data_IF_288000771773
#
_entry.id   IF_288000771773
#
_cell.length_a   1.000
_cell.length_b   1.000
_cell.length_c   1.000
_cell.angle_alpha   90.00
_cell.angle_beta   90.00
_cell.angle_gamma   90.00
#
_symmetry.space_group_name_H-M   'P 1'
#
loop_
_entity.id
_entity.type
_entity.pdbx_description
1 polymer ?
#
# COMPACT_ATOMS: atom_id res chain seq x y z
N UNK A 1 9.68 57.42 22.21
CA UNK A 1 10.15 55.84 22.87
C UNK A 1 10.31 54.84 21.59
N UNK A 2 11.47 54.50 21.45
CA UNK A 2 11.87 53.22 20.86
C UNK A 2 13.08 52.11 21.06
N UNK A 3 12.66 50.85 20.63
CA UNK A 3 13.41 50.01 20.98
C UNK A 3 12.94 48.89 21.86
N UNK A 4 12.79 47.76 21.27
CA UNK A 4 12.88 46.33 21.70
C UNK A 4 12.72 45.38 20.32
N UNK A 5 13.39 45.15 19.48
CA UNK A 5 13.66 43.80 18.76
C UNK A 5 14.66 43.03 19.88
N UNK A 6 13.67 41.82 20.04
CA UNK A 6 14.37 40.57 20.54
C UNK A 6 13.94 39.80 19.41
N UNK A 7 15.38 39.36 18.76
CA UNK A 7 15.22 37.70 17.75
C UNK A 7 15.37 36.83 18.55
N UNK A 8 14.28 35.81 18.45
CA UNK A 8 14.23 34.59 18.58
C UNK A 8 14.95 33.81 17.84
N UNK A 9 15.91 32.87 18.13
CA UNK A 9 16.44 31.93 17.29
C UNK A 9 16.33 30.71 18.38
N UNK A 10 15.87 29.57 17.21
CA UNK A 10 15.13 28.47 17.71
C UNK A 10 16.74 27.60 18.29
N UNK A 11 16.94 27.38 19.30
CA UNK A 11 17.97 26.29 19.69
C UNK A 11 17.32 24.85 19.26
N UNK A 12 17.94 24.09 18.65
CA UNK A 12 18.11 22.72 18.49
C UNK A 12 18.74 22.05 19.27
N UNK A 13 17.80 21.24 20.31
CA UNK A 13 17.91 20.34 21.32
C UNK A 13 17.77 19.30 20.47
N UNK A 14 19.01 18.70 19.71
CA UNK A 14 19.57 17.56 19.00
C UNK A 14 20.00 16.11 20.03
N UNK A 15 19.58 16.05 21.13
CA UNK A 15 19.50 15.29 22.19
C UNK A 15 18.51 15.04 22.79
N UNK A 16 17.20 15.70 22.95
CA UNK A 16 16.17 15.22 23.23
C UNK A 16 14.71 14.60 21.96
N UNK A 17 15.52 15.25 20.97
CA UNK A 17 15.17 13.96 19.65
C UNK A 17 15.33 12.60 19.62
N UNK A 18 16.96 12.54 20.18
CA UNK A 18 17.77 11.15 19.67
C UNK A 18 17.51 10.56 20.96
N UNK A 19 16.98 11.21 22.08
CA UNK A 19 16.03 10.24 23.27
C UNK A 19 14.51 9.80 22.95
N UNK A 20 14.09 10.94 22.31
CA UNK A 20 12.01 10.20 21.81
C UNK A 20 12.59 9.32 20.88
N UNK A 21 13.95 9.32 19.91
CA UNK A 21 13.65 8.56 19.02
C UNK A 21 13.96 7.02 19.59
N UNK A 22 15.15 6.78 20.46
CA UNK A 22 15.28 5.53 21.59
C UNK A 22 14.01 5.19 22.37
N UNK A 23 13.18 5.90 22.54
CA UNK A 23 12.16 5.03 23.68
C UNK A 23 10.79 4.90 22.63
N UNK A 24 10.91 5.59 21.21
CA UNK A 24 10.09 4.91 20.19
C UNK A 24 10.73 3.81 19.83
N UNK A 25 12.13 3.29 19.33
CA UNK A 25 12.28 1.98 19.24
C UNK A 25 11.84 0.75 20.40
N UNK A 26 12.01 1.34 21.56
CA UNK A 26 11.83 -0.02 22.77
C UNK A 26 10.36 -0.16 22.96
N UNK A 27 9.54 0.58 21.96
CA UNK A 27 8.19 0.28 21.76
C UNK A 27 7.83 -0.11 20.67
N UNK A 28 8.68 -0.19 19.72
CA UNK A 28 8.72 -0.43 18.28
C UNK A 28 8.84 -1.79 18.35
N UNK A 29 9.90 -2.02 19.05
CA UNK A 29 9.52 -3.72 19.20
C UNK A 29 8.89 -4.41 20.08
N UNK A 30 8.01 -3.85 20.80
CA UNK A 30 6.88 -4.85 20.89
C UNK A 30 5.73 -4.97 19.91
N UNK A 31 5.86 -4.20 18.68
CA UNK A 31 4.86 -4.69 17.90
C UNK A 31 4.97 -5.52 17.08
N UNK A 32 6.11 -6.34 16.98
CA UNK A 32 6.58 -8.00 16.54
C UNK A 32 6.32 -8.91 17.28
N UNK A 33 6.05 -8.73 18.17
CA UNK A 33 5.20 -9.95 19.05
C UNK A 33 4.36 -10.04 18.60
N UNK A 34 3.93 -12.22 18.85
CA UNK A 34 3.04 -12.75 18.42
C UNK A 34 2.17 -12.46 19.68
N UNK A 35 0.34 -12.09 19.49
CA UNK A 35 -0.07 -11.73 20.77
C UNK A 35 -0.06 -13.20 21.49
N UNK A 36 -0.31 -13.29 22.97
CA UNK A 36 -0.60 -13.92 23.59
C UNK A 36 -1.31 -15.36 23.13
N UNK A 37 -1.17 -16.28 23.10
CA UNK A 37 -1.83 -17.63 23.16
C UNK A 37 -3.19 -17.75 23.25
N UNK A 38 -3.68 -17.02 24.41
CA UNK A 38 -5.07 -16.99 25.09
C UNK A 38 -5.18 -15.98 24.53
N UNK A 39 -5.02 -14.70 23.41
CA UNK A 39 -5.42 -13.62 22.32
C UNK A 39 -5.93 -14.55 21.32
N UNK A 40 -4.99 -15.21 20.92
CA UNK A 40 -5.30 -16.03 19.30
C UNK A 40 -6.10 -16.78 19.52
N UNK A 41 -6.59 -17.66 20.51
CA UNK A 41 -7.60 -18.38 20.94
C UNK A 41 -8.91 -18.11 20.82
N UNK A 42 -9.39 -16.64 21.42
CA UNK A 42 -10.35 -15.52 21.35
C UNK A 42 -10.77 -15.36 20.25
N UNK A 43 -9.63 -14.73 19.01
CA UNK A 43 -9.98 -14.44 18.24
C UNK A 43 -10.17 -15.43 17.32
N UNK A 44 -9.45 -16.33 17.43
CA UNK A 44 -9.58 -17.51 16.05
C UNK A 44 -11.20 -17.91 16.49
N UNK A 45 -11.55 -18.45 17.90
CA UNK A 45 -13.01 -18.42 17.97
C UNK A 45 -14.09 -17.76 17.56
N UNK A 46 -14.08 -16.43 17.65
CA UNK A 46 -14.92 -15.22 16.70
C UNK A 46 -14.78 -15.15 15.50
N UNK A 47 -13.33 -15.22 14.92
CA UNK A 47 -13.61 -15.38 13.71
C UNK A 47 -14.48 -16.74 12.85
N UNK A 48 -14.59 -17.62 13.81
CA UNK A 48 -14.81 -19.04 13.42
C UNK A 48 -16.61 -18.38 13.26
N UNK A 49 -16.83 -18.40 14.42
CA UNK A 49 -18.27 -18.15 14.43
C UNK A 49 -19.14 -17.41 13.49
N UNK A 50 -17.90 -15.92 13.20
CA UNK A 50 -18.43 -14.76 11.81
C UNK A 50 -18.63 -15.73 10.76
N UNK A 51 -17.65 -16.13 10.14
CA UNK A 51 -17.76 -17.13 9.12
C UNK A 51 -18.51 -18.60 9.36
N UNK A 52 -19.28 -19.09 10.41
CA UNK A 52 -20.14 -19.91 9.97
C UNK A 52 -21.17 -19.67 9.85
N UNK A 53 -21.42 -18.47 10.86
CA UNK A 53 -22.68 -17.81 11.05
C UNK A 53 -23.26 -16.96 9.56
N UNK A 54 -22.05 -16.16 8.71
CA UNK A 54 -22.43 -15.42 7.58
C UNK A 54 -22.48 -16.43 6.27
N UNK A 55 -22.01 -17.69 6.70
CA UNK A 55 -22.16 -18.57 5.45
C UNK A 55 -23.01 -19.90 5.53
N UNK A 56 -23.88 -19.76 6.92
CA UNK A 56 -24.71 -20.79 7.25
C UNK A 56 -24.24 -22.25 7.31
N UNK A 57 -23.09 -22.45 8.44
CA UNK A 57 -22.59 -23.76 8.00
C UNK A 57 -22.23 -24.21 9.04
N UNK A 58 -24.13 -24.20 9.97
CA UNK A 58 -23.78 -25.13 11.27
C UNK A 58 -23.31 -24.50 12.64
N UNK A 59 -23.49 -25.81 13.16
CA UNK A 59 -22.71 -25.08 14.49
C UNK A 59 -20.84 -25.16 14.03
N UNK A 60 -20.17 -24.07 14.88
CA UNK A 60 -18.94 -23.80 14.66
C UNK A 60 -17.90 -25.12 15.75
N UNK A 61 -18.47 -25.56 16.98
CA UNK A 61 -17.88 -25.84 18.06
C UNK A 61 -17.16 -27.08 17.96
N UNK A 62 -17.27 -27.99 17.12
CA UNK A 62 -16.16 -28.81 16.27
C UNK A 62 -14.82 -28.14 15.92
N UNK A 63 -15.08 -26.92 15.30
CA UNK A 63 -13.71 -26.62 14.41
C UNK A 63 -13.23 -25.43 15.12
N UNK A 64 -13.83 -25.00 16.18
CA UNK A 64 -13.18 -24.40 17.35
C UNK A 64 -12.52 -25.43 18.35
N UNK A 65 -12.88 -26.06 18.71
CA UNK A 65 -12.40 -27.21 19.72
C UNK A 65 -10.79 -27.73 18.79
N UNK A 66 -11.00 -27.73 17.72
CA UNK A 66 -9.88 -28.09 16.85
C UNK A 66 -8.70 -26.93 16.38
N UNK A 67 -8.91 -25.52 16.44
CA UNK A 67 -8.60 -24.67 16.79
C UNK A 67 -7.77 -24.63 17.82
N UNK A 68 -8.03 -24.68 19.01
CA UNK A 68 -7.84 -24.50 20.73
C UNK A 68 -6.78 -25.59 20.28
N UNK A 69 -7.05 -27.01 20.12
CA UNK A 69 -6.38 -28.13 19.99
C UNK A 69 -4.71 -27.96 19.34
N UNK A 70 -4.94 -26.80 18.34
CA UNK A 70 -3.53 -26.86 17.44
C UNK A 70 -3.15 -25.59 18.15
N UNK A 71 -3.24 -24.59 18.33
CA UNK A 71 -2.99 -23.40 19.37
C UNK A 71 -2.31 -24.05 20.22
N UNK A 72 -2.83 -25.22 21.39
CA UNK A 72 -2.27 -25.69 22.40
C UNK A 72 -1.08 -26.72 22.00
N UNK A 73 -1.20 -27.23 20.68
CA UNK A 73 0.21 -28.05 20.72
C UNK A 73 1.19 -27.38 19.79
N UNK A 74 1.07 -26.42 19.25
CA UNK A 74 2.00 -25.16 18.14
C UNK A 74 1.96 -24.01 18.22
N UNK A 75 1.63 -23.59 19.20
CA UNK A 75 1.10 -22.25 19.70
C UNK A 75 0.57 -21.48 18.35
N UNK A 76 0.20 -21.50 18.19
CA UNK A 76 -1.16 -21.21 16.71
C UNK A 76 -1.93 -22.00 15.78
N UNK A 77 -3.00 -22.30 14.93
CA UNK A 77 -3.71 -22.83 14.02
C UNK A 77 -3.72 -22.35 12.73
N UNK A 78 -4.20 -23.46 11.75
CA UNK A 78 -4.18 -23.21 10.19
C UNK A 78 -5.37 -22.83 10.05
N UNK A 79 -5.75 -21.82 9.21
CA UNK A 79 -7.04 -21.99 8.24
C UNK A 79 -7.25 -22.41 7.39
N UNK A 80 -8.32 -23.22 6.90
CA UNK A 80 -8.37 -23.75 5.60
C UNK A 80 -9.06 -23.10 4.84
N UNK A 81 -8.99 -23.16 2.95
CA UNK A 81 -8.92 -22.42 2.35
C UNK A 81 -9.75 -21.46 1.87
N UNK A 82 -11.58 -22.30 2.80
CA UNK A 82 -12.51 -21.54 2.62
C UNK A 82 -12.49 -20.32 3.58
N UNK A 83 -11.62 -20.65 4.47
CA UNK A 83 -11.63 -19.43 5.69
C UNK A 83 -10.93 -18.56 5.22
N UNK A 84 -9.45 -18.89 4.94
CA UNK A 84 -9.13 -18.09 4.03
C UNK A 84 -9.26 -16.84 3.34
N UNK A 85 -9.60 -17.86 2.82
CA UNK A 85 -10.77 -16.65 1.15
C UNK A 85 -11.82 -15.73 1.83
N UNK A 86 -12.93 -16.80 2.95
CA UNK A 86 -13.53 -15.35 3.78
C UNK A 86 -12.85 -14.70 4.37
N UNK A 87 -11.71 -14.84 5.07
CA UNK A 87 -11.63 -14.11 5.86
C UNK A 87 -10.04 -12.52 5.31
N UNK A 88 -10.09 -12.59 3.73
CA UNK A 88 -9.33 -11.87 3.30
C UNK A 88 -10.06 -10.99 2.53
N UNK A 89 -11.65 -11.60 1.85
CA UNK A 89 -12.67 -10.75 1.56
C UNK A 89 -12.79 -9.96 2.89
N UNK A 90 -13.58 -10.30 4.09
CA UNK A 90 -14.03 -9.50 5.33
C UNK A 90 -12.69 -8.44 5.54
N UNK A 91 -11.45 -8.77 5.20
CA UNK A 91 -10.71 -7.88 5.77
C UNK A 91 -10.51 -6.51 4.98
N UNK A 92 -11.19 -7.19 3.67
CA UNK A 92 -11.23 -5.72 2.71
C UNK A 92 -12.63 -4.92 2.59
N UNK A 93 -13.94 -5.75 3.19
CA UNK A 93 -14.68 -4.95 3.96
C UNK A 93 -15.14 -4.26 4.70
N UNK A 94 -13.91 -4.86 5.84
CA UNK A 94 -13.29 -4.63 6.92
C UNK A 94 -12.44 -2.65 6.80
N UNK A 95 -11.85 -2.36 5.28
CA UNK A 95 -10.92 -1.60 5.08
C UNK A 95 -11.32 -0.40 5.10
N UNK A 96 -11.66 0.62 6.16
CA UNK A 96 -11.78 2.21 6.21
C UNK A 96 -11.23 2.67 5.94
N UNK A 97 -10.06 2.83 5.02
CA UNK A 97 -9.40 3.60 4.27
C UNK A 97 -9.98 3.33 3.12
N UNK A 98 -10.39 2.31 2.58
CA UNK A 98 -10.96 1.75 0.86
C UNK A 98 -11.95 2.30 1.02
N UNK A 99 -12.59 3.27 -0.47
CA UNK A 99 -13.22 3.65 -1.06
C UNK A 99 -14.22 2.24 -1.96
N UNK A 100 -13.82 1.76 -2.49
CA UNK A 100 -13.76 0.60 -3.65
C UNK A 100 -14.54 -0.71 -2.70
N UNK A 101 -14.62 -0.71 -1.44
CA UNK A 101 -15.55 -2.06 -1.13
C UNK A 101 -16.82 -2.69 -1.53
N UNK A 102 -17.60 -2.40 -2.28
CA UNK A 102 -18.46 -2.88 -3.06
C UNK A 102 -18.61 -4.24 -3.54
N UNK A 103 -17.05 -4.06 -4.01
CA UNK A 103 -16.49 -5.61 -5.02
C UNK A 103 -15.91 -6.70 -3.64
N UNK A 104 -15.93 -6.47 -2.14
CA UNK A 104 -15.25 -7.23 -1.58
C UNK A 104 -15.77 -8.77 -1.88
N UNK A 105 -17.03 -9.13 -1.75
CA UNK A 105 -17.29 -10.68 -2.37
C UNK A 105 -16.30 -11.21 -3.73
N UNK A 106 -15.87 -10.29 -4.59
CA UNK A 106 -15.32 -10.74 -6.05
C UNK A 106 -14.09 -10.92 -6.02
N UNK A 107 -13.15 -10.72 -4.52
CA UNK A 107 -11.94 -11.27 -4.33
C UNK A 107 -11.65 -12.33 -4.85
N UNK A 108 -10.78 -12.69 -5.74
CA UNK A 108 -9.78 -13.71 -5.99
C UNK A 108 -8.89 -13.78 -5.13
N UNK A 109 -8.83 -15.20 -4.25
CA UNK A 109 -7.91 -15.43 -3.47
C UNK A 109 -6.70 -16.59 -3.99
N UNK A 110 -5.50 -16.27 -4.20
CA UNK A 110 -4.25 -17.30 -4.37
C UNK A 110 -3.83 -17.68 -3.08
N UNK A 111 -3.95 -18.93 -2.74
CA UNK A 111 -3.82 -20.02 -1.51
C UNK A 111 -2.15 -20.12 -1.84
N UNK A 112 -1.17 -19.32 -1.81
CA UNK A 112 0.12 -19.68 -2.12
C UNK A 112 1.14 -19.74 -0.49
N UNK A 113 0.63 -19.92 0.40
CA UNK A 113 1.11 -20.36 2.11
C UNK A 113 1.92 -21.52 1.53
N UNK A 114 2.51 -22.36 0.42
CA UNK A 114 2.84 -23.97 0.67
C UNK A 114 4.58 -23.28 0.34
N UNK A 115 4.43 -21.94 -0.35
CA UNK A 115 5.74 -21.48 -1.50
C UNK A 115 6.68 -20.92 0.16
N UNK A 116 8.10 -21.08 -0.10
CA UNK A 116 9.31 -20.79 0.70
C UNK A 116 10.24 -20.04 0.47
N UNK A 117 10.57 -20.10 -1.01
CA UNK A 117 11.92 -19.64 -1.53
C UNK A 117 11.26 -18.48 -2.14
N UNK A 118 12.20 -16.88 -1.93
CA UNK A 118 12.49 -15.55 -2.27
C UNK A 118 12.12 -15.67 -3.90
N UNK A 119 12.39 -17.01 -4.92
CA UNK A 119 12.42 -16.80 -5.74
C UNK A 119 11.29 -17.21 -6.47
N UNK A 120 10.33 -18.11 -5.93
CA UNK A 120 8.93 -18.50 -5.97
C UNK A 120 7.68 -17.48 -5.87
N UNK A 121 8.41 -16.99 -4.86
CA UNK A 121 7.15 -15.94 -3.87
C UNK A 121 7.47 -14.31 -4.97
N UNK A 122 8.52 -14.20 -5.77
CA UNK A 122 9.23 -13.12 -6.45
C UNK A 122 7.79 -13.54 -7.64
N UNK A 123 8.16 -14.89 -8.29
CA UNK A 123 7.73 -15.60 -9.57
C UNK A 123 5.72 -15.27 -9.66
N UNK A 124 5.19 -15.68 -8.16
CA UNK A 124 3.99 -15.72 -7.73
C UNK A 124 3.49 -14.29 -7.72
N UNK A 125 4.58 -13.12 -7.16
CA UNK A 125 4.08 -12.19 -7.91
C UNK A 125 3.70 -11.40 -9.24
N UNK A 126 4.89 -11.97 -9.97
CA UNK A 126 4.92 -11.53 -11.17
C UNK A 126 3.46 -12.25 -12.00
N UNK A 127 3.28 -13.46 -11.57
CA UNK A 127 1.98 -13.83 -11.56
C UNK A 127 0.72 -13.41 -11.35
N UNK A 128 1.01 -12.77 -10.26
CA UNK A 128 -0.28 -11.67 -9.77
C UNK A 128 -0.51 -10.95 -10.35
N UNK A 129 0.33 -10.15 -10.89
CA UNK A 129 -0.31 -9.19 -12.10
C UNK A 129 -0.77 -9.49 -13.13
N UNK A 130 0.22 -10.61 -13.80
CA UNK A 130 -0.31 -11.29 -15.38
C UNK A 130 -2.04 -11.38 -15.04
N UNK A 131 -2.32 -12.16 -14.03
CA UNK A 131 -4.00 -12.64 -13.81
C UNK A 131 -4.97 -11.51 -12.94
N UNK A 132 -4.26 -10.37 -12.49
CA UNK A 132 -4.99 -9.23 -12.23
C UNK A 132 -5.17 -8.38 -13.63
N UNK A 133 -4.62 -8.63 -14.88
CA UNK A 133 -5.15 -7.77 -15.67
C UNK A 133 -5.28 -8.22 -16.93
N UNK A 134 -6.21 -9.69 -17.12
CA UNK A 134 -6.36 -9.88 -18.41
C UNK A 134 -6.80 -9.19 -19.51
N UNK A 135 -6.22 -8.53 -20.25
CA UNK A 135 -6.69 -8.31 -21.44
C UNK A 135 -6.94 -6.33 -21.01
N UNK A 136 -6.55 -5.68 -19.98
CA UNK A 136 -6.42 -4.70 -19.18
C UNK A 136 -7.48 -4.67 -18.25
N UNK A 137 -8.40 -5.60 -18.35
CA UNK A 137 -9.22 -5.76 -17.22
C UNK A 137 -9.10 -5.84 -16.41
N UNK A 138 -8.86 -5.27 -15.16
CA UNK A 138 -8.38 -5.40 -14.21
C UNK A 138 -9.41 -5.79 -13.21
N UNK A 139 -8.97 -6.84 -12.28
CA UNK A 139 -9.39 -7.97 -11.64
C UNK A 139 -9.12 -8.08 -9.89
N UNK A 140 -9.85 -8.00 -8.62
CA UNK A 140 -9.43 -7.74 -7.31
C UNK A 140 -8.83 -9.03 -6.95
N UNK A 141 -7.39 -9.07 -6.77
CA UNK A 141 -6.90 -10.49 -6.64
C UNK A 141 -5.94 -10.40 -5.14
N UNK A 142 -5.75 -10.78 -4.24
CA UNK A 142 -5.22 -11.27 -3.39
C UNK A 142 -4.45 -12.95 -3.03
N UNK A 143 -2.71 -11.98 -3.44
CA UNK A 143 -1.78 -13.49 -3.16
C UNK A 143 -1.40 -13.85 -1.66
N UNK A 144 -1.59 -14.85 -0.68
CA UNK A 144 -1.45 -15.05 0.75
C UNK A 144 -0.57 -16.06 0.81
N UNK A 145 0.67 -15.92 1.26
CA UNK A 145 1.82 -16.49 1.26
C UNK A 145 1.84 -17.03 3.03
N UNK A 146 2.95 -17.85 3.48
CA UNK A 146 3.12 -18.25 4.57
C UNK A 146 2.70 -17.25 5.37
N UNK A 147 2.10 -17.51 7.02
CA UNK A 147 1.88 -16.47 7.78
C UNK A 147 3.56 -16.57 9.18
N UNK A 148 3.24 -15.75 9.55
CA UNK A 148 4.12 -15.79 11.01
C UNK A 148 3.84 -17.14 12.06
N UNK A 149 4.64 -17.82 12.05
CA UNK A 149 4.76 -18.56 13.38
C UNK A 149 5.66 -18.61 14.11
N UNK A 150 5.28 -19.32 15.35
CA UNK A 150 6.08 -19.33 16.46
C UNK A 150 7.56 -20.17 15.83
N UNK A 151 9.06 -19.40 16.17
CA UNK A 151 10.34 -20.08 15.76
C UNK A 151 10.22 -19.77 14.27
N UNK A 152 9.10 -19.58 13.47
CA UNK A 152 9.15 -19.77 11.89
C UNK A 152 8.53 -18.71 10.99
N UNK A 153 9.30 -17.74 11.18
CA UNK A 153 8.27 -15.90 10.76
C UNK A 153 7.82 -16.38 9.19
N UNK A 154 7.05 -15.93 8.56
CA UNK A 154 6.84 -16.23 6.91
C UNK A 154 7.81 -15.22 6.43
N UNK A 155 7.17 -14.85 5.08
CA UNK A 155 8.23 -14.13 4.26
C UNK A 155 7.83 -12.33 4.61
N UNK A 156 8.80 -11.51 3.67
CA UNK A 156 8.45 -10.11 3.78
C UNK A 156 8.68 -9.70 2.24
N UNK A 157 7.78 -8.60 1.71
CA UNK A 157 8.35 -8.16 0.94
C UNK A 157 8.41 -6.51 1.28
N UNK A 158 9.19 -6.52 0.42
CA UNK A 158 9.45 -4.82 1.29
C UNK A 158 9.20 -3.86 0.58
N UNK A 159 8.86 -3.93 -0.59
CA UNK A 159 8.38 -3.14 -1.44
C UNK A 159 6.54 -2.49 -1.13
N UNK A 160 6.18 -1.07 -0.90
CA UNK A 160 4.61 -0.92 -0.67
C UNK A 160 3.70 -1.23 -1.47
N UNK A 161 3.99 -1.25 -3.27
CA UNK A 161 3.11 -1.90 -4.13
C UNK A 161 4.46 -2.87 -4.74
N UNK A 162 3.42 -4.11 -5.72
CA UNK A 162 4.50 -4.98 -6.47
C UNK A 162 5.20 -4.18 -7.48
N UNK A 163 4.43 -3.07 -8.16
CA UNK A 163 5.05 -2.21 -9.25
C UNK A 163 4.99 -0.74 -8.06
N UNK A 164 6.27 -0.05 -8.64
CA UNK A 164 6.59 0.86 -8.04
C UNK A 164 7.91 1.43 -9.07
N UNK A 165 7.60 2.85 -9.20
CA UNK A 165 8.80 3.66 -9.84
C UNK A 165 10.37 3.85 -8.95
N UNK A 166 11.27 3.73 -9.47
CA UNK A 166 12.62 4.27 -8.81
C UNK A 166 12.62 5.84 -8.72
N UNK A 167 13.21 6.18 -7.27
CA UNK A 167 13.46 7.42 -6.90
C UNK A 167 15.11 7.99 -7.24
N UNK A 168 15.83 7.99 -7.68
CA UNK A 168 16.73 8.69 -8.25
C UNK A 168 17.47 9.61 -7.87
N UNK A 169 17.69 9.88 -6.31
CA UNK A 169 18.87 11.17 -6.18
C UNK A 169 19.87 11.70 -6.67
N UNK A 170 19.65 12.76 -6.75
CA UNK A 170 20.85 13.07 -7.46
C UNK A 170 22.16 13.85 -6.58
N UNK A 171 22.99 14.20 -7.59
CA UNK A 171 24.28 14.99 -6.41
C UNK A 171 23.89 16.43 -6.13
N UNK A 172 22.52 16.77 -6.62
CA UNK A 172 22.32 18.07 -5.77
C UNK A 172 20.74 17.94 -5.11
N UNK A 173 20.84 16.85 -4.82
CA UNK A 173 19.39 16.44 -3.82
C UNK A 173 18.18 16.64 -4.84
N UNK A 174 18.16 16.64 -6.11
CA UNK A 174 17.11 16.21 -6.64
C UNK A 174 16.62 14.87 -7.21
N UNK A 175 15.05 14.67 -7.17
CA UNK A 175 15.42 13.31 -7.66
C UNK A 175 14.66 12.99 -8.78
N UNK A 176 15.22 11.86 -9.71
CA UNK A 176 14.42 11.63 -11.18
C UNK A 176 13.51 10.16 -10.34
N UNK A 177 12.34 10.39 -10.95
CA UNK A 177 11.10 9.71 -10.27
C UNK A 177 10.51 9.74 -9.28
N UNK A 178 10.48 8.74 -8.41
CA UNK A 178 9.64 8.97 -7.52
C UNK A 178 9.88 9.15 -5.88
N UNK A 179 10.17 10.19 -5.79
CA UNK A 179 10.99 10.77 -4.19
C UNK A 179 10.24 9.23 -3.62
N UNK A 180 9.12 9.27 -2.96
CA UNK A 180 8.66 8.17 -2.12
C UNK A 180 9.50 6.74 -2.25
N UNK A 181 10.04 6.72 -3.40
CA UNK A 181 10.35 5.63 -3.69
C UNK A 181 12.32 5.71 -3.59
N UNK A 182 12.80 6.74 -3.02
CA UNK A 182 14.67 7.15 -2.78
C UNK A 182 14.96 6.23 -2.10
N UNK A 183 14.44 5.76 -0.83
CA UNK A 183 15.08 5.46 0.23
C UNK A 183 14.96 3.63 0.29
N UNK A 184 14.24 3.10 -0.60
CA UNK A 184 13.87 1.48 -1.12
C UNK A 184 14.93 1.26 -2.54
N UNK A 185 14.97 2.81 -3.23
CA UNK A 185 16.01 2.60 -4.49
C UNK A 185 17.07 2.43 -4.10
N UNK A 186 18.03 3.18 -2.81
CA UNK A 186 18.88 3.79 -2.57
C UNK A 186 19.58 2.28 -2.49
N UNK A 187 18.48 1.65 -1.35
CA UNK A 187 18.60 0.26 -0.91
C UNK A 187 18.90 -0.92 -2.08
N UNK A 188 18.14 -0.89 -3.05
CA UNK A 188 18.29 -2.06 -4.04
C UNK A 188 19.95 -1.75 -5.12
N UNK A 189 19.96 -0.24 -4.81
CA UNK A 189 21.26 -0.13 -5.86
C UNK A 189 22.24 -0.77 -4.59
N UNK A 190 22.50 -0.67 -3.29
CA UNK A 190 23.30 -1.09 -2.47
C UNK A 190 23.45 -2.86 -2.41
N UNK A 191 22.68 -3.33 -2.39
CA UNK A 191 22.33 -4.75 -2.95
C UNK A 191 22.71 -5.03 -4.04
N UNK A 192 23.21 -4.26 -5.09
CA UNK A 192 23.29 -4.78 -6.51
C UNK A 192 22.31 -3.91 -7.88
N UNK A 193 21.16 -3.64 -7.64
CA UNK A 193 19.98 -3.19 -8.50
C UNK A 193 20.89 -2.30 -9.59
N UNK A 194 20.71 -2.08 -10.37
CA UNK A 194 21.00 -1.07 -11.73
C UNK A 194 19.79 -1.03 -12.46
N UNK A 195 19.33 0.30 -13.04
CA UNK A 195 18.11 0.22 -14.08
C UNK A 195 18.52 -0.32 -15.42
N UNK A 196 18.01 -0.55 -16.49
CA UNK A 196 18.32 -0.98 -17.70
C UNK A 196 18.40 0.85 -18.87
N UNK A 197 20.17 0.54 -18.60
CA UNK A 197 20.20 1.48 -19.18
C UNK A 197 20.24 3.45 -18.18
N UNK A 198 20.26 4.28 -18.76
CA UNK A 198 20.21 5.71 -18.06
C UNK A 198 18.87 5.97 -17.03
N UNK A 199 19.14 5.78 -15.61
CA UNK A 199 18.04 6.52 -14.90
C UNK A 199 17.07 7.24 -15.72
N UNK A 200 15.60 6.96 -15.40
CA UNK A 200 14.65 7.24 -16.04
C UNK A 200 13.72 7.72 -15.33
N UNK A 201 12.85 8.85 -15.18
CA UNK A 201 11.61 8.98 -14.28
C UNK A 201 10.50 7.67 -14.00
N UNK A 202 10.64 6.73 -14.78
CA UNK A 202 9.77 5.94 -14.66
C UNK A 202 10.42 3.87 -14.60
N UNK A 203 11.88 4.12 -14.20
CA UNK A 203 12.49 2.93 -14.20
C UNK A 203 11.72 2.02 -12.70
N UNK A 204 11.17 0.81 -13.47
CA UNK A 204 10.72 -0.13 -12.62
C UNK A 204 11.20 -0.35 -11.42
N UNK A 205 11.15 -0.70 -10.15
CA UNK A 205 11.54 -1.20 -9.03
C UNK A 205 11.75 -2.50 -8.75
N UNK A 206 13.03 -2.95 -8.75
CA UNK A 206 12.50 -5.09 -8.60
C UNK A 206 12.06 -4.93 -6.84
N UNK A 207 11.64 -6.52 -7.28
CA UNK A 207 11.19 -6.77 -5.82
C UNK A 207 12.47 -7.34 -4.87
N UNK A 208 12.12 -6.46 -3.48
CA UNK A 208 12.92 -6.97 -2.75
C UNK A 208 12.27 -8.22 -2.27
N UNK A 209 12.62 -9.05 -2.46
CA UNK A 209 12.11 -10.50 -1.05
C UNK A 209 12.69 -10.91 -0.38
N UNK A 210 11.83 -10.95 1.10
CA UNK A 210 13.00 -12.03 1.90
C UNK A 210 12.49 -12.70 2.80
N UNK A 211 12.69 -14.48 2.41
CA UNK A 211 12.38 -15.92 2.93
C UNK A 211 11.87 -15.57 4.61
N UNK A 212 12.70 -15.18 5.22
CA UNK A 212 12.36 -14.82 6.60
C UNK A 212 12.85 -13.85 7.08
N UNK A 213 12.11 -13.01 8.23
CA UNK A 213 13.01 -11.70 8.98
C UNK A 213 14.53 -11.90 9.59
N UNK A 214 15.30 -13.38 9.38
CA UNK A 214 16.51 -13.40 9.82
C UNK A 214 17.73 -14.00 8.35
N UNK A 215 17.24 -13.44 7.35
CA UNK A 215 17.61 -13.91 6.53
C UNK A 215 17.74 -12.74 5.14
N UNK A 216 19.12 -12.74 4.27
CA UNK A 216 18.65 -11.29 3.42
C UNK A 216 17.95 -11.31 2.52
N UNK A 217 17.32 -10.09 1.95
CA UNK A 217 16.64 -9.88 1.16
C UNK A 217 17.25 -9.79 -0.32
N UNK A 218 16.48 -10.49 -1.21
CA UNK A 218 16.99 -10.59 -2.76
C UNK A 218 16.05 -10.01 -3.54
N UNK A 219 16.93 -9.37 -4.56
CA UNK A 219 16.28 -8.75 -5.46
C UNK A 219 16.00 -9.61 -6.63
N UNK A 220 14.73 -9.12 -7.57
CA UNK A 220 14.12 -9.44 -8.54
C UNK A 220 13.41 -8.89 -8.92
N UNK A 221 14.05 -8.59 -10.62
CA UNK A 221 13.33 -7.76 -11.94
C UNK A 221 12.11 -8.22 -11.71
N UNK A 222 10.81 -7.52 -12.72
CA UNK A 222 9.82 -7.83 -13.05
C UNK A 222 10.34 -8.20 -14.11
N UNK A 223 9.49 -9.12 -14.68
CA UNK A 223 9.50 -9.39 -16.44
C UNK A 223 8.24 -8.28 -16.68
N UNK A 224 9.33 -7.86 -17.67
CA UNK A 224 8.26 -6.97 -18.65
C UNK A 224 6.76 -7.04 -18.99
N UNK A 225 6.54 -8.26 -19.42
CA UNK A 225 5.48 -8.69 -19.58
C UNK A 225 4.02 -8.80 -18.33
N UNK A 226 4.54 -8.57 -17.03
CA UNK A 226 4.30 -8.54 -15.76
C UNK A 226 3.58 -7.49 -15.60
N UNK A 227 4.13 -6.09 -16.19
CA UNK A 227 3.83 -4.84 -15.84
C UNK A 227 3.33 -4.03 -17.35
N UNK A 228 2.30 -3.91 -16.95
CA UNK A 228 1.20 -3.58 -17.85
C UNK A 228 1.28 -1.71 -17.81
N UNK A 229 2.33 -0.49 -18.56
CA UNK A 229 1.88 0.45 -18.17
C UNK A 229 1.07 1.45 -19.26
N UNK A 230 0.63 2.12 -19.36
CA UNK A 230 -0.50 3.19 -19.74
C UNK A 230 -0.34 4.23 -20.51
N UNK A 231 0.75 4.76 -21.50
CA UNK A 231 1.06 6.13 -21.88
C UNK A 231 -0.11 7.12 -21.58
N UNK A 232 0.42 8.44 -20.66
CA UNK A 232 -0.45 9.72 -20.62
C UNK A 232 -0.64 10.37 -22.15
N UNK A 233 -1.88 10.60 -22.49
CA UNK A 233 -2.06 11.82 -23.23
C UNK A 233 -3.33 11.95 -23.04
N UNK A 234 -3.39 13.58 -23.72
CA UNK A 234 -4.99 14.57 -23.23
C UNK A 234 -5.68 14.59 -24.46
N UNK A 235 -7.03 14.37 -24.24
CA UNK A 235 -8.12 14.68 -25.24
C UNK A 235 -8.09 16.26 -26.44
N UNK A 236 -7.52 17.29 -25.13
CA UNK A 236 -7.45 18.46 -26.39
C UNK A 236 -6.45 19.38 -26.67
N UNK A 237 -5.02 18.08 -26.41
CA UNK A 237 -3.83 19.11 -25.84
C UNK A 237 -2.74 18.24 -26.59
N UNK A 238 -2.51 18.16 -27.60
CA UNK A 238 -1.49 17.02 -28.15
C UNK A 238 0.06 16.67 -27.86
N UNK A 239 0.17 17.95 -27.44
CA UNK A 239 1.53 18.62 -26.40
C UNK A 239 1.61 17.49 -25.45
N UNK A 240 0.95 17.38 -24.79
CA UNK A 240 0.87 16.19 -23.60
C UNK A 240 1.22 14.75 -23.87
N UNK A 241 1.87 14.30 -24.86
CA UNK A 241 2.54 13.12 -25.36
C UNK A 241 3.92 13.50 -25.27
N UNK A 242 4.13 14.50 -25.46
CA UNK A 242 5.54 14.78 -25.29
C UNK A 242 6.32 15.11 -24.60
N UNK A 243 5.15 14.98 -23.12
CA UNK A 243 6.04 14.67 -21.82
C UNK A 243 6.39 13.65 -21.33
N UNK A 244 5.90 12.17 -22.27
CA UNK A 244 6.40 11.09 -21.86
C UNK A 244 6.27 10.30 -20.54
N UNK A 245 4.81 11.00 -19.93
CA UNK A 245 4.35 10.42 -18.67
C UNK A 245 3.64 9.17 -18.86
N UNK A 246 3.60 8.43 -17.68
CA UNK A 246 3.18 7.02 -17.82
C UNK A 246 2.51 6.39 -16.73
N UNK A 247 1.94 5.42 -16.47
CA UNK A 247 1.51 4.63 -14.98
C UNK A 247 1.57 3.29 -15.20
N UNK A 248 1.75 2.48 -14.63
CA UNK A 248 1.04 1.08 -14.51
C UNK A 248 -0.04 1.44 -14.12
N UNK A 249 -0.58 -0.08 -14.32
CA UNK A 249 -2.03 -0.30 -14.41
C UNK A 249 -2.69 -1.03 -12.96
N UNK A 250 -1.98 -1.69 -12.23
CA UNK A 250 -2.20 -2.87 -11.61
C UNK A 250 -1.70 -1.93 -10.05
N UNK A 251 -2.74 -1.41 -9.18
CA UNK A 251 -1.97 -0.77 -7.75
C UNK A 251 -1.91 -2.41 -6.69
N UNK A 252 -1.46 -2.98 -7.01
CA UNK A 252 -0.97 -3.97 -6.01
C UNK A 252 -0.41 -3.30 -4.66
N UNK A 253 -0.77 -3.30 -3.47
CA UNK A 253 -0.59 -3.03 -2.13
C UNK A 253 0.54 -4.47 -2.08
N UNK A 254 1.74 -4.33 -1.33
CA UNK A 254 2.39 -5.42 -0.59
C UNK A 254 3.30 -5.58 0.63
N UNK A 255 2.60 -4.23 1.65
CA UNK A 255 3.62 -4.34 2.73
C UNK A 255 2.35 -4.22 3.46
N UNK A 256 1.05 -4.62 3.59
CA UNK A 256 0.05 -4.29 4.51
C UNK A 256 0.43 -5.81 5.45
N UNK A 257 -0.04 -6.33 6.67
CA UNK A 257 -0.23 -7.67 7.06
C UNK A 257 -1.90 -8.10 6.60
N UNK A 258 -2.11 -9.20 6.49
CA UNK A 258 -3.27 -9.86 6.39
C UNK A 258 -3.86 -9.89 8.07
N UNK A 259 -4.52 -9.72 9.05
CA UNK A 259 -4.58 -10.50 9.82
C UNK A 259 -5.94 -10.88 10.38
N UNK A 260 -5.85 -12.27 10.36
CA UNK A 260 -7.40 -13.01 10.45
C UNK A 260 -7.44 -13.98 11.54
N UNK A 261 -8.26 -13.34 12.43
CA UNK A 261 -8.67 -14.59 13.89
C UNK A 261 -7.33 -14.78 14.70
N UNK A 262 -6.19 -13.58 14.85
CA UNK A 262 -5.09 -13.85 15.39
C UNK A 262 -3.80 -14.47 14.77
N UNK A 263 -4.02 -14.53 13.23
CA UNK A 263 -2.55 -15.09 12.59
C UNK A 263 -2.15 -13.86 11.50
N UNK A 264 -1.10 -13.49 11.78
CA UNK A 264 -0.81 -12.57 10.91
C UNK A 264 0.18 -12.95 9.45
N UNK A 265 -0.35 -12.68 8.15
CA UNK A 265 -0.23 -13.03 7.08
C UNK A 265 1.04 -11.57 6.64
N UNK A 266 1.90 -11.53 6.59
CA UNK A 266 2.80 -10.41 6.49
C UNK A 266 3.66 -10.31 5.06
N UNK A 267 3.18 -11.21 3.85
CA UNK A 267 3.70 -11.04 2.58
C UNK A 267 2.08 -11.53 1.89
N UNK A 268 0.95 -10.48 1.68
CA UNK A 268 0.09 -11.06 1.19
C UNK A 268 -0.51 -9.62 0.07
N UNK A 269 0.16 -9.49 -0.56
CA UNK A 269 -0.04 -8.44 -1.74
C UNK A 269 -1.13 -8.47 -2.49
N UNK A 270 -2.16 -7.20 -2.42
CA UNK A 270 -3.38 -7.47 -2.72
C UNK A 270 -3.79 -6.40 -4.06
N UNK A 271 -5.19 -6.50 -5.16
CA UNK A 271 -4.74 -5.21 -5.53
C UNK A 271 -6.41 -5.29 -5.77
N UNK A 272 -6.76 -3.64 -5.99
CA UNK A 272 -8.50 -3.57 -6.80
C UNK A 272 -7.52 -3.25 -8.01
N UNK A 273 -8.55 -1.79 -8.53
CA UNK A 273 -8.42 -1.20 -9.02
C UNK A 273 -7.86 0.57 -9.27
N UNK A 274 -7.04 1.34 -9.90
CA UNK A 274 -6.88 2.29 -9.76
C UNK A 274 -8.51 3.32 -9.70
N UNK A 275 -8.70 4.21 -9.05
CA UNK A 275 -9.18 6.11 -8.61
C UNK A 275 -8.58 6.68 -9.49
N UNK A 276 -9.47 7.39 -10.72
CA UNK A 276 -8.03 8.30 -11.53
C UNK A 276 -7.29 9.33 -10.72
N UNK A 277 -7.91 9.87 -9.24
CA UNK A 277 -7.03 10.48 -8.31
C UNK A 277 -6.24 9.99 -8.09
N UNK A 278 -6.04 8.85 -7.84
CA UNK A 278 -4.97 8.56 -7.04
C UNK A 278 -3.40 8.43 -7.80
N UNK A 279 -3.14 8.85 -9.12
CA UNK A 279 -2.61 8.66 -10.26
C UNK A 279 -2.26 10.32 -10.55
N UNK A 280 -3.62 10.94 -11.17
CA UNK A 280 -3.55 12.47 -11.61
C UNK A 280 -3.19 13.18 -10.13
N UNK A 281 -4.01 13.40 -9.07
CA UNK A 281 -4.49 14.02 -8.25
C UNK A 281 -3.39 13.68 -6.54
N UNK A 282 -2.55 12.44 -6.79
CA UNK A 282 -1.63 11.92 -5.63
C UNK A 282 -0.26 11.95 -6.27
N UNK A 283 -0.21 10.65 -7.11
CA UNK A 283 1.21 10.30 -7.37
C UNK A 283 1.87 10.89 -8.36
N UNK A 284 0.90 12.04 -9.66
CA UNK A 284 1.37 12.83 -10.54
C UNK A 284 1.21 14.49 -9.84
N UNK A 285 0.93 15.16 -9.36
CA UNK A 285 0.64 16.22 -8.68
C UNK A 285 1.15 16.03 -7.16
N UNK A 286 1.09 15.72 -6.34
CA UNK A 286 1.65 15.85 -4.62
C UNK A 286 3.24 16.20 -4.97
N UNK A 287 3.44 17.45 -4.29
CA UNK A 287 4.67 18.45 -4.29
C UNK A 287 5.73 17.65 -3.80
N UNK A 288 5.88 16.09 -2.94
CA UNK A 288 6.37 15.25 -2.26
C UNK A 288 6.22 14.04 -3.51
N UNK A 289 5.88 14.28 -4.60
CA UNK A 289 5.87 12.93 -5.37
C UNK A 289 6.62 13.73 -6.81
N UNK A 290 5.78 13.71 -7.93
CA UNK A 290 6.11 13.74 -8.98
C UNK A 290 6.22 15.55 -9.48
N UNK A 291 5.55 16.47 -8.83
CA UNK A 291 5.05 17.49 -8.81
C UNK A 291 4.81 18.06 -9.83
N UNK A 292 3.96 17.24 -11.03
CA UNK A 292 3.59 18.13 -12.04
C UNK A 292 3.32 19.21 -12.36
N UNK A 293 2.42 20.03 -11.32
CA UNK A 293 1.55 20.92 -11.78
C UNK A 293 2.16 21.99 -12.87
N UNK A 294 3.58 22.56 -11.20
CA UNK A 294 3.77 23.65 -12.39
C UNK A 294 4.15 23.37 -13.15
N UNK A 295 4.70 22.85 -14.10
CA UNK A 295 5.12 22.42 -15.23
C UNK A 295 3.93 22.58 -16.42
N UNK A 296 2.91 22.04 -16.00
CA UNK A 296 1.77 21.56 -16.68
C UNK A 296 0.92 23.11 -16.88
N UNK A 297 0.86 23.88 -16.05
CA UNK A 297 0.41 25.36 -15.71
C UNK A 297 0.89 26.09 -16.70
N UNK A 298 2.66 26.04 -17.15
CA UNK A 298 3.47 26.55 -17.71
C UNK A 298 3.13 26.21 -19.38
N UNK A 299 2.70 24.71 -19.72
CA UNK A 299 2.46 24.36 -20.96
C UNK A 299 1.12 24.81 -21.35
N UNK A 300 -0.05 24.83 -19.98
CA UNK A 300 -1.45 25.41 -19.97
C UNK A 300 -1.33 26.75 -20.27
N UNK A 301 -0.04 27.81 -20.09
CA UNK A 301 -0.28 29.30 -20.12
C UNK A 301 -1.48 29.98 -19.41
N UNK A 302 -1.12 29.37 -18.04
CA UNK A 302 -1.79 29.70 -16.76
C UNK A 302 -0.86 30.72 -16.34
N UNK A 303 -1.18 31.56 -15.29
CA UNK A 303 -0.75 32.97 -14.07
C UNK A 303 -0.59 31.93 -13.00
N UNK A 304 0.82 31.65 -12.73
CA UNK A 304 1.72 30.95 -11.57
C UNK A 304 1.84 32.04 -10.69
N UNK A 305 1.61 33.06 -10.88
CA UNK A 305 2.20 34.57 -9.72
C UNK A 305 1.64 34.28 -8.47
N UNK A 306 0.21 34.06 -8.86
CA UNK A 306 -0.74 34.08 -7.63
C UNK A 306 -1.80 32.62 -7.25
N UNK A 307 -1.76 32.14 -6.45
CA UNK A 307 -2.83 31.02 -6.36
C UNK A 307 -3.90 31.40 -6.24
N UNK A 308 -4.26 32.62 -5.79
CA UNK A 308 -5.70 33.27 -6.54
C UNK A 308 -6.13 33.11 -7.95
N UNK A 309 -5.64 33.03 -8.83
CA UNK A 309 -6.12 32.50 -10.45
C UNK A 309 -6.46 31.40 -10.25
N UNK A 310 -6.01 30.61 -9.29
CA UNK A 310 -6.69 28.78 -9.42
C UNK A 310 -5.78 27.84 -10.49
N UNK A 311 -4.64 28.48 -10.77
CA UNK A 311 -3.59 27.28 -11.78
C UNK A 311 -3.34 26.42 -11.28
N UNK A 312 -3.67 25.78 -9.76
CA UNK A 312 -3.35 24.94 -9.65
C UNK A 312 -4.65 24.14 -9.63
N UNK A 313 -5.54 23.89 -9.83
CA UNK A 313 -7.13 23.66 -9.90
C UNK A 313 -7.21 23.28 -11.19
N UNK A 314 -7.27 24.32 -12.10
CA UNK A 314 -7.18 24.08 -13.09
C UNK A 314 -6.17 22.78 -14.18
N UNK A 315 -4.71 22.92 -13.36
CA UNK A 315 -3.69 22.20 -14.22
C UNK A 315 -4.04 20.56 -13.66
N UNK A 316 -4.47 20.32 -12.13
CA UNK A 316 -5.08 19.35 -11.27
C UNK A 316 -6.33 18.86 -11.89
N UNK A 317 -7.16 19.23 -12.64
CA UNK A 317 -8.24 18.89 -13.10
C UNK A 317 -7.49 18.05 -14.96
N UNK A 318 -6.78 19.02 -15.39
CA UNK A 318 -6.81 18.49 -16.54
C UNK A 318 -5.40 17.13 -16.52
N UNK A 319 -5.11 17.00 -15.73
CA UNK A 319 -3.67 16.15 -15.62
C UNK A 319 -4.78 14.34 -15.12
N UNK A 320 -5.94 14.81 -13.94
CA UNK A 320 -6.60 13.80 -14.12
C UNK A 320 -7.59 13.71 -14.98
N UNK A 321 -7.94 14.16 -15.83
CA UNK A 321 -8.52 14.49 -17.20
C UNK A 321 -7.82 13.35 -18.13
N UNK A 322 -6.72 13.46 -18.41
CA UNK A 322 -5.11 13.02 -19.11
C UNK A 322 -5.51 11.81 -18.39
N UNK A 323 -5.13 11.20 -17.24
CA UNK A 323 -5.22 9.84 -16.45
C UNK A 323 -6.49 9.24 -17.05
N UNK A 324 -7.75 9.32 -16.60
CA UNK A 324 -9.14 9.10 -17.11
C UNK A 324 -9.11 8.54 -18.70
N UNK A 325 -8.74 9.63 -19.85
CA UNK A 325 -8.54 9.31 -20.96
C UNK A 325 -7.75 8.12 -21.68
N UNK A 326 -6.44 8.46 -21.15
CA UNK A 326 -5.99 7.72 -21.79
C UNK A 326 -5.99 6.17 -21.17
N UNK A 327 -6.33 5.85 -19.96
CA UNK A 327 -6.78 4.56 -19.36
C UNK A 327 -8.10 4.36 -20.20
N UNK A 328 -8.99 4.82 -20.28
CA UNK A 328 -9.91 4.63 -20.93
C UNK A 328 -9.61 4.10 -23.06
N UNK A 329 -8.96 4.86 -23.35
CA UNK A 329 -8.43 4.41 -24.86
C UNK A 329 -7.41 3.32 -24.56
N UNK A 330 -6.76 3.69 -23.68
CA UNK A 330 -6.16 1.76 -23.93
C UNK A 330 -6.55 0.71 -23.48
N UNK A 331 -8.12 0.70 -22.84
CA UNK A 331 -8.78 -0.97 -22.70
C UNK A 331 -8.35 -1.06 -21.18
N UNK A 332 -7.99 -0.14 -20.37
CA UNK A 332 -7.26 -0.69 -19.36
C UNK A 332 -8.66 -0.04 -17.94
N UNK A 333 -8.87 -0.68 -17.02
CA UNK A 333 -9.55 -0.81 -16.12
C UNK A 333 -9.06 0.50 -15.12
N UNK A 334 -10.16 1.82 -15.21
CA UNK A 334 -9.70 2.79 -13.77
C UNK A 334 -10.97 3.18 -13.99
N UNK A 335 -11.80 3.82 -12.31
CA UNK A 335 -12.49 4.63 -12.03
C UNK A 335 -12.48 6.21 -12.07
N UNK A 336 -13.97 6.90 -12.33
CA UNK A 336 -13.79 8.11 -11.59
C UNK A 336 -14.03 8.42 -10.07
N UNK A 337 -13.55 9.40 -9.84
CA UNK A 337 -13.93 9.30 -8.26
C UNK A 337 -15.10 10.15 -8.09
N UNK A 338 -16.18 10.42 -8.81
CA UNK A 338 -17.46 10.77 -8.66
C UNK A 338 -18.33 9.60 -8.67
N UNK A 339 -18.43 8.45 -10.03
CA UNK A 339 -18.92 7.06 -9.17
C UNK A 339 -18.62 6.49 -8.60
N UNK A 340 -17.42 6.47 -8.08
CA UNK A 340 -16.35 5.27 -7.03
C UNK A 340 -17.16 5.85 -5.57
N UNK A 341 -17.36 7.26 -5.55
CA UNK A 341 -18.29 7.66 -4.09
C UNK A 341 -19.68 7.27 -4.33
N UNK A 342 -20.40 7.36 -5.14
CA UNK A 342 -21.92 6.81 -5.37
C UNK A 342 -21.75 5.29 -4.93
N UNK A 343 -21.27 4.47 -5.62
CA UNK A 343 -20.23 2.96 -5.35
C UNK A 343 -20.37 2.77 -3.77
N UNK A 344 -19.47 3.63 -3.06
CA UNK A 344 -19.20 3.78 -1.88
C UNK A 344 -20.65 3.44 -0.82
N UNK A 345 -21.48 4.21 -1.17
CA UNK A 345 -22.75 4.54 -0.48
C UNK A 345 -23.53 3.53 -0.54
N UNK A 346 -23.57 3.00 -1.75
CA UNK A 346 -24.15 2.04 -2.28
C UNK A 346 -23.82 0.64 -0.78
N UNK A 347 -22.53 0.64 -0.79
CA UNK A 347 -22.20 -0.39 -0.08
C UNK A 347 -22.42 -0.42 1.38
N UNK A 348 -22.13 1.35 1.85
CA UNK A 348 -23.20 1.33 3.37
C UNK A 348 -24.38 1.03 3.54
N UNK A 349 -25.25 1.48 2.51
CA UNK A 349 -26.50 1.08 2.69
C UNK A 349 -26.51 -0.79 2.28
N UNK A 350 -26.07 -1.16 1.36
CA UNK A 350 -25.89 -2.96 1.75
C UNK A 350 -25.71 -3.46 3.09
N UNK A 351 -24.78 -2.77 3.64
CA UNK A 351 -23.99 -3.42 4.92
C UNK A 351 -25.16 -2.83 6.04
N UNK A 352 -25.32 -1.96 6.16
CA UNK A 352 -26.61 -1.33 6.87
C UNK A 352 -27.75 -1.66 6.86
N UNK A 353 -27.86 -2.24 5.42
CA UNK A 353 -29.40 -3.32 5.53
C UNK A 353 -29.24 -4.38 6.28
N UNK A 354 -28.28 -5.40 6.56
CA UNK A 354 -27.90 -6.17 7.05
C UNK A 354 -27.73 -6.23 8.60
N UNK A 355 -28.03 -5.01 8.95
CA UNK A 355 -27.43 -4.87 10.31
C UNK A 355 -26.51 -4.60 10.83
N UNK A 356 -25.39 -4.22 9.96
CA UNK A 356 -23.65 -4.32 10.10
C UNK A 356 -23.19 -2.61 10.24
N UNK A 357 -22.05 -2.48 11.50
CA UNK A 357 -21.55 -0.95 11.48
C UNK A 357 -20.98 -1.19 9.85
N UNK A 358 -20.63 -0.03 9.37
CA UNK A 358 -19.30 -0.07 8.69
C UNK A 358 -18.20 1.45 9.52
N UNK A 359 -17.14 1.05 9.30
CA UNK A 359 -16.20 2.16 9.45
C UNK A 359 -16.03 2.75 8.43
N UNK A 360 -15.30 4.01 8.45
CA UNK A 360 -14.60 4.38 7.54
C UNK A 360 -13.76 5.82 8.05
N UNK A 361 -12.60 6.35 7.45
CA UNK A 361 -12.16 7.10 8.07
C UNK A 361 -12.21 8.13 7.18
N UNK A 362 -13.20 9.38 6.95
CA UNK A 362 -13.40 10.73 6.57
C UNK A 362 -12.50 10.95 5.14
N UNK A 363 -11.16 11.43 6.12
CA UNK A 363 -9.96 11.97 5.34
C UNK A 363 -9.48 10.92 4.24
N UNK A 364 -9.68 9.68 3.92
CA UNK A 364 -9.30 8.28 3.13
C UNK A 364 -10.37 8.58 1.97
N UNK A 365 -11.47 8.64 2.52
CA UNK A 365 -13.06 8.29 1.61
C UNK A 365 -13.24 9.55 0.76
N UNK A 366 -12.73 10.82 0.95
CA UNK A 366 -13.38 12.04 0.25
C UNK A 366 -11.83 12.24 -0.30
N UNK A 367 -12.53 12.18 -1.59
CA UNK A 367 -11.26 12.18 -2.85
C UNK A 367 -10.60 13.57 -3.17
N UNK A 368 -9.47 13.57 -3.22
CA UNK A 368 -8.57 14.36 -2.80
C UNK A 368 -8.64 15.74 -4.00
N UNK A 369 -9.29 15.47 -5.31
CA UNK A 369 -10.00 16.29 -5.77
C UNK A 369 -11.63 16.53 -5.95
N UNK A 370 -11.84 17.63 -6.10
CA UNK A 370 -13.78 17.99 -5.96
C UNK A 370 -14.51 17.30 -4.58
N UNK A 371 -13.81 17.47 -3.62
CA UNK A 371 -14.34 16.77 -2.57
C UNK A 371 -16.34 17.07 -2.25
N UNK A 372 -16.19 18.30 -1.96
CA UNK A 372 -17.69 18.85 -1.48
C UNK A 372 -19.17 18.52 -3.04
N UNK A 373 -18.80 18.08 -4.28
CA UNK A 373 -19.13 17.92 -5.33
C UNK A 373 -19.25 16.22 -5.07
N UNK A 374 -18.83 15.41 -4.12
CA UNK A 374 -18.91 13.88 -4.02
C UNK A 374 -19.80 13.77 -3.08
N UNK A 375 -20.90 12.75 -2.75
CA UNK A 375 -21.83 12.65 -2.40
C UNK A 375 -21.24 11.97 -0.89
N UNK A 376 -20.25 11.53 -0.63
CA UNK A 376 -18.91 10.87 -0.12
C UNK A 376 -19.17 11.97 1.57
N UNK A 377 -18.89 13.49 0.79
CA UNK A 377 -18.39 14.35 1.87
C UNK A 377 -19.50 15.15 2.60
N UNK A 378 -20.65 14.96 1.96
CA UNK A 378 -21.72 15.21 3.54
C UNK A 378 -22.29 14.06 4.15
N UNK A 379 -21.50 13.26 4.72
CA UNK A 379 -22.04 12.09 5.47
C UNK A 379 -20.71 12.19 6.78
N UNK A 380 -21.31 12.02 7.77
CA UNK A 380 -20.08 11.79 8.92
C UNK A 380 -20.15 9.97 8.58
N UNK A 381 -18.74 9.95 9.49
CA UNK A 381 -18.57 8.15 9.28
C UNK A 381 -17.64 7.91 11.10
N UNK A 382 -18.35 7.13 11.35
CA UNK A 382 -17.05 6.57 12.66
C UNK A 382 -16.01 5.64 12.28
N UNK A 383 -15.12 5.77 12.58
CA UNK A 383 -13.56 5.06 12.39
C UNK A 383 -13.74 3.66 12.97
N UNK A 384 -14.86 3.08 13.24
CA UNK A 384 -14.73 1.58 13.90
C UNK A 384 -14.27 0.64 13.29
N UNK A 385 -12.88 0.09 13.83
CA UNK A 385 -11.95 -0.91 13.52
C UNK A 385 -12.76 -2.31 13.94
N UNK A 386 -12.79 -3.39 12.52
CA UNK A 386 -13.47 -4.36 13.04
C UNK A 386 -12.34 -5.96 12.06
N UNK A 387 -11.87 -6.62 12.81
CA UNK A 387 -11.30 -7.96 12.27
C UNK A 387 -11.83 -8.61 11.45
N UNK A 388 -11.34 -9.58 10.63
CA UNK A 388 -10.27 -9.57 9.91
C UNK A 388 -9.81 -8.46 9.42
N UNK A 389 -8.61 -7.90 9.59
CA UNK A 389 -7.96 -6.32 8.61
C UNK A 389 -6.97 -6.63 7.93
N UNK A 390 -6.73 -5.82 6.39
CA UNK A 390 -5.48 -5.46 6.42
C UNK A 390 -4.58 -4.53 7.34
N UNK A 391 -3.18 -4.46 8.07
CA UNK A 391 -2.74 -3.46 8.88
C UNK A 391 -1.28 -3.39 8.43
N UNK A 392 -0.87 -1.94 9.08
CA UNK A 392 0.19 -1.33 8.26
C UNK A 392 1.02 -1.54 9.76
N UNK A 393 2.11 -2.43 9.48
CA UNK A 393 3.16 -2.67 10.95
C UNK A 393 4.03 -1.72 10.61
N UNK A 394 4.78 -0.83 11.39
CA UNK A 394 5.82 0.18 11.33
C UNK A 394 7.20 -0.60 10.73
N UNK A 395 7.11 -1.68 11.22
CA UNK A 395 8.69 -2.55 10.34
C UNK A 395 8.13 -2.85 8.76
N UNK A 396 6.64 -2.72 8.46
CA UNK A 396 7.05 -2.87 7.03
C UNK A 396 6.55 -1.78 6.10
N UNK A 397 6.64 -0.48 6.70
CA UNK A 397 7.18 1.29 6.74
C UNK A 397 8.71 1.28 6.68
N UNK A 398 9.17 0.52 7.48
CA UNK A 398 10.84 1.13 7.34
C UNK A 398 11.12 0.43 6.34
N UNK A 399 10.95 -1.09 6.23
CA UNK A 399 11.07 -2.17 4.98
C UNK A 399 11.12 -1.09 3.28
N UNK A 400 10.47 0.00 3.52
CA UNK A 400 9.15 0.30 1.80
C UNK A 400 10.41 1.22 1.72
N UNK A 401 10.90 2.28 3.20
CA UNK A 401 11.90 3.16 3.27
C UNK A 401 12.96 2.91 2.80
N UNK A 402 13.23 1.40 2.32
CA UNK A 402 14.79 1.63 2.50
C UNK A 402 15.34 0.97 4.07
N UNK A 403 14.66 1.50 5.12
CA UNK A 403 15.32 1.40 6.22
C UNK A 403 15.76 -0.52 6.68
N UNK A 404 16.82 -0.93 7.29
CA UNK A 404 17.31 -2.08 7.18
C UNK A 404 17.20 -2.53 9.08
N UNK A 405 15.99 -3.66 8.68
CA UNK A 405 15.70 -4.49 10.41
C UNK A 405 16.29 -5.30 10.51
N UNK A 406 17.76 -5.36 10.51
CA UNK A 406 19.02 -6.04 11.11
C UNK A 406 19.40 -5.23 11.81
N UNK A 407 19.32 -5.41 13.08
CA UNK A 407 19.88 -4.75 14.14
C UNK A 407 21.63 -4.58 13.50
N UNK A 408 22.36 -3.61 13.88
CA UNK A 408 23.93 -3.01 13.35
C UNK A 408 24.74 -3.92 14.56
N UNK A 409 24.38 -5.51 14.12
CA UNK A 409 25.65 -6.13 14.96
C UNK A 409 26.58 -6.16 13.62
N UNK A 410 27.37 -6.18 13.92
CA UNK A 410 28.58 -6.01 12.80
C UNK A 410 28.92 -5.00 11.61
N UNK A 411 29.33 -3.80 12.37
CA UNK A 411 30.23 -2.89 12.03
C UNK A 411 31.20 -3.25 12.53
N UNK A 412 32.58 -3.53 12.09
CA UNK A 412 33.77 -4.37 12.74
C UNK A 412 34.07 -2.49 13.10
N UNK A 413 34.67 -1.96 13.75
CA UNK A 413 35.09 -0.65 14.53
C UNK A 413 35.83 -0.26 13.78
N UNK A 414 35.59 1.32 13.33
CA UNK A 414 36.45 1.69 12.32
C UNK A 414 37.82 1.84 13.13
N UNK A 415 38.81 1.08 12.59
CA UNK A 415 40.08 1.71 13.15
C UNK A 415 40.33 3.31 12.76
N UNK A 416 40.86 3.71 13.97
CA UNK A 416 41.62 5.08 13.59
C UNK A 416 42.46 5.28 12.89
N UNK A 417 42.83 5.80 11.90
CA UNK A 417 44.27 6.13 10.92
C UNK A 417 44.96 7.20 11.50
N UNK A 418 45.68 7.08 12.32
CA UNK A 418 46.81 8.33 13.44
C UNK A 418 46.78 9.05 12.05
#
# INVERSE_FOLDING_TARGET
MPNNLRRNEPSQDVEGWLAAARGAHDRAARSARPAPAADTGRAAAAFIRQHHAEEGLGDPARRIAEAEAELAATGTYTHTPRELEHGARLAWRNANRCIGRLYWRSLRVRDLRHLGSAAEIAAACADHLRQAAPGGRIRPLITVFAPDRPGRPGPRIWNEQLIRYAGHVQRDGHVIGDPRAAGLTAYARHLGWRPAGTASAFDVLPLVVQEAPHRRPRLFDLPPDAVLEVPLEHPDFPWWAELGLRWYAVPALANMCLEIGGVCYGAAPFNGWYMGTEIGARNLADTDRYNLLPHLARRLGLDTRTDRSLWKDRALVELNRSVLHSFDRAGVTVTDHHTESVRFLTHLEREESHGRTVGADWSWIVPPLSGSTTPVFHRTYDDVRHTPSFVHHPEAHARARGEDAVPARHRPPRRDLV
#
